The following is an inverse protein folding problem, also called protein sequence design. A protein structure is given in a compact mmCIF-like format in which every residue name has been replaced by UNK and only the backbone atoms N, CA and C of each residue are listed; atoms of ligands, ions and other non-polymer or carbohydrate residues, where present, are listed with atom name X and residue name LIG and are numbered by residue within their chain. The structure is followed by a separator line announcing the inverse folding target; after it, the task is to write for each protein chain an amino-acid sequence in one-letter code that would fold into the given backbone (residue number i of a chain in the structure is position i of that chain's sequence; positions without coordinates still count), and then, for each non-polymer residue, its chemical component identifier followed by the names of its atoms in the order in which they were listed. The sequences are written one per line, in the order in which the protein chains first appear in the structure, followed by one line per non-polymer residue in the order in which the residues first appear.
data_IF_215564899490
#
_entry.id   IF_215564899490
#
_cell.length_a   1.000
_cell.length_b   1.000
_cell.length_c   1.000
_cell.angle_alpha   90.00
_cell.angle_beta   90.00
_cell.angle_gamma   90.00
#
_symmetry.space_group_name_H-M   'P 1'
#
loop_
_entity.id
_entity.type
_entity.pdbx_description
1 polymer ?
#
# COMPACT_ATOMS: atom_id res chain seq x y z
N UNK A 1 45.34 -2.80 6.65
CA UNK A 1 43.96 -2.98 7.49
C UNK A 1 43.55 -1.90 7.48
N UNK A 2 42.49 -1.90 7.09
CA UNK A 2 41.49 -0.79 5.87
C UNK A 2 40.00 -1.14 7.57
N UNK A 3 39.58 0.35 8.22
CA UNK A 3 39.36 0.19 9.61
C UNK A 3 37.82 -0.19 8.92
N UNK A 4 36.99 -0.92 9.73
CA UNK A 4 35.24 -1.03 9.63
C UNK A 4 34.84 0.05 9.70
N UNK A 5 34.50 0.51 8.53
CA UNK A 5 33.49 2.27 8.87
C UNK A 5 32.50 1.94 9.53
N UNK A 6 32.01 2.13 10.48
CA UNK A 6 31.05 1.81 11.36
C UNK A 6 28.94 2.12 10.46
N UNK A 7 29.16 0.93 10.02
CA UNK A 7 27.16 0.91 9.44
C UNK A 7 26.55 2.02 9.87
N UNK A 8 26.67 2.59 11.28
CA UNK A 8 26.29 3.70 12.03
C UNK A 8 26.69 5.29 10.99
N UNK A 9 27.73 5.37 10.33
CA UNK A 9 28.05 6.37 9.57
C UNK A 9 27.65 6.74 8.43
N UNK A 10 26.55 5.44 7.70
CA UNK A 10 26.42 5.56 6.33
C UNK A 10 24.99 6.46 6.73
N UNK A 11 26.06 7.73 5.50
CA UNK A 11 25.04 8.88 5.44
C UNK A 11 23.08 8.79 5.27
N UNK A 12 22.75 9.13 6.43
CA UNK A 12 21.03 9.32 6.02
C UNK A 12 20.86 10.12 4.79
N UNK A 13 21.75 11.27 4.25
CA UNK A 13 21.39 12.14 3.50
C UNK A 13 21.11 11.07 1.81
N UNK A 14 20.39 11.70 0.84
CA UNK A 14 20.07 11.41 -0.48
C UNK A 14 21.00 12.05 -1.31
N UNK A 15 21.77 10.86 -2.22
CA UNK A 15 22.55 11.80 -2.90
C UNK A 15 21.93 11.74 -4.80
N UNK A 16 22.79 12.91 -5.30
CA UNK A 16 21.69 13.14 -6.93
C UNK A 16 23.46 13.43 -7.43
N UNK A 17 23.58 12.40 -8.37
CA UNK A 17 24.43 12.62 -9.84
C UNK A 17 23.79 12.90 -10.86
N UNK A 18 23.98 13.16 -11.75
CA UNK A 18 23.62 13.55 -13.08
C UNK A 18 25.28 13.62 -13.97
N UNK A 19 25.06 12.62 -14.97
CA UNK A 19 26.47 12.09 -15.88
C UNK A 19 26.37 13.37 -17.40
N UNK A 20 27.28 13.42 -17.87
CA UNK A 20 27.07 13.96 -19.06
C UNK A 20 26.42 13.53 -20.12
N UNK A 21 25.90 12.29 -20.16
CA UNK A 21 24.85 11.73 -21.03
C UNK A 21 23.63 12.43 -20.76
N UNK A 22 23.22 12.92 -19.29
CA UNK A 22 22.05 13.08 -18.85
C UNK A 22 21.69 12.08 -18.00
N UNK A 23 22.02 11.16 -17.68
CA UNK A 23 21.38 10.13 -16.52
C UNK A 23 21.22 10.50 -15.46
N UNK A 24 20.15 10.51 -15.07
CA UNK A 24 19.93 11.19 -13.43
C UNK A 24 19.64 9.89 -11.92
N UNK A 25 21.21 9.54 -11.65
CA UNK A 25 21.12 8.68 -10.43
C UNK A 25 20.64 9.45 -8.90
N UNK A 26 19.72 8.88 -7.84
CA UNK A 26 19.48 9.05 -6.81
C UNK A 26 19.94 7.74 -5.90
N UNK A 27 20.77 7.90 -5.04
CA UNK A 27 20.66 6.87 -3.94
C UNK A 27 20.83 7.15 -2.70
N UNK A 28 20.51 6.57 -1.75
CA UNK A 28 20.45 6.97 -0.20
C UNK A 28 18.83 7.66 0.15
N UNK A 29 18.74 8.34 1.09
CA UNK A 29 17.62 9.29 1.64
C UNK A 29 17.06 8.26 2.87
N UNK A 30 15.78 8.31 3.20
CA UNK A 30 14.60 7.94 3.52
C UNK A 30 13.36 7.91 3.13
N UNK A 31 12.99 6.47 3.47
CA UNK A 31 11.38 6.69 3.04
C UNK A 31 10.63 7.88 3.51
N UNK A 32 10.89 8.44 4.64
CA UNK A 32 9.90 9.64 5.21
C UNK A 32 10.48 10.48 4.68
N UNK A 33 11.36 11.28 3.66
CA UNK A 33 11.83 12.57 3.22
C UNK A 33 11.46 12.02 2.02
N UNK A 34 11.30 11.49 1.33
CA UNK A 34 10.66 10.82 -0.39
C UNK A 34 10.01 11.92 -0.90
N UNK A 35 9.23 12.79 -0.42
CA UNK A 35 8.82 14.01 -0.92
C UNK A 35 9.83 15.08 -0.98
N UNK A 36 10.73 15.84 -0.14
CA UNK A 36 11.96 16.68 0.07
C UNK A 36 13.14 16.09 -0.89
N UNK A 37 13.18 14.68 -1.60
CA UNK A 37 14.05 13.99 -2.00
C UNK A 37 13.76 14.22 -3.66
N UNK A 38 12.23 14.35 -4.05
CA UNK A 38 11.45 13.94 -5.22
C UNK A 38 11.41 15.36 -5.82
N UNK A 39 11.72 17.00 -4.52
CA UNK A 39 11.71 18.16 -4.72
C UNK A 39 13.69 18.54 -5.45
N UNK A 40 14.55 18.01 -4.40
CA UNK A 40 15.39 18.67 -4.81
C UNK A 40 16.38 17.58 -5.96
N UNK A 41 15.79 16.50 -6.68
CA UNK A 41 16.15 16.08 -7.56
C UNK A 41 15.63 16.66 -8.94
N UNK A 42 14.22 17.19 -8.63
CA UNK A 42 13.52 17.84 -9.79
C UNK A 42 14.33 19.33 -9.83
N UNK A 43 15.20 20.01 -8.65
CA UNK A 43 15.68 21.33 -8.62
C UNK A 43 16.90 21.04 -9.51
N UNK A 44 17.68 20.03 -9.01
CA UNK A 44 19.15 19.79 -9.64
C UNK A 44 18.70 19.56 -11.25
N UNK A 45 18.04 18.74 -11.83
CA UNK A 45 17.56 18.51 -13.14
C UNK A 45 17.14 19.82 -13.39
N UNK A 46 16.56 20.66 -13.09
CA UNK A 46 16.40 22.23 -13.37
C UNK A 46 17.50 23.08 -14.32
N UNK A 47 18.15 23.10 -12.70
CA UNK A 47 19.49 23.40 -12.95
C UNK A 47 20.41 22.70 -13.90
N UNK A 48 20.28 21.89 -14.35
CA UNK A 48 21.41 21.28 -15.02
C UNK A 48 20.76 21.51 -16.91
N UNK A 49 19.38 22.06 -16.83
CA UNK A 49 18.41 22.43 -17.93
C UNK A 49 17.79 21.30 -18.56
N UNK A 50 17.77 19.93 -17.70
CA UNK A 50 17.08 18.94 -18.03
C UNK A 50 15.48 18.88 -17.81
N UNK A 51 15.48 19.46 -16.75
CA UNK A 51 13.52 20.03 -16.97
C UNK A 51 13.61 21.61 -16.74
N UNK A 52 12.31 21.84 -17.43
CA UNK A 52 12.10 23.77 -17.02
C UNK A 52 11.73 23.62 -15.45
N UNK A 53 12.39 25.05 -15.04
CA UNK A 53 12.35 25.40 -13.88
C UNK A 53 10.63 26.12 -13.07
N UNK A 54 10.88 25.40 -11.99
CA UNK A 54 8.81 25.65 -11.56
C UNK A 54 8.80 25.18 -10.19
N UNK A 55 8.43 26.11 -9.60
CA UNK A 55 8.56 25.74 -8.06
C UNK A 55 7.34 24.41 -7.65
N UNK A 56 7.56 23.69 -6.20
CA UNK A 56 7.03 22.88 -5.88
C UNK A 56 5.80 23.05 -5.27
N UNK A 57 4.62 22.84 -5.44
CA UNK A 57 4.08 22.55 -4.79
C UNK A 57 3.31 21.55 -4.13
N UNK A 58 3.83 20.64 -3.63
CA UNK A 58 3.75 19.44 -2.91
C UNK A 58 3.91 18.95 -1.39
N UNK A 59 4.19 20.85 -0.72
CA UNK A 59 4.67 20.76 0.33
C UNK A 59 3.33 20.41 1.19
N UNK A 60 2.24 21.63 0.39
CA UNK A 60 0.32 21.60 0.88
C UNK A 60 -0.09 20.53 0.45
N UNK A 61 0.18 19.10 -0.72
CA UNK A 61 -0.41 18.58 -1.49
C UNK A 61 -1.17 17.75 -0.29
N UNK A 62 -2.20 17.59 -0.46
CA UNK A 62 -3.42 16.35 0.63
C UNK A 62 -3.31 15.11 -0.50
N UNK A 63 -2.92 14.45 0.50
CA UNK A 63 -3.05 12.95 -0.18
C UNK A 63 -4.29 12.02 -0.81
N UNK A 64 -4.59 11.39 -1.52
CA UNK A 64 -5.95 10.76 -1.49
C UNK A 64 -6.38 10.15 -0.54
N UNK A 65 -7.30 9.99 0.22
CA UNK A 65 -7.54 9.63 1.14
C UNK A 65 -7.37 10.89 2.43
N UNK A 66 -6.63 11.82 2.22
CA UNK A 66 -6.53 12.38 3.33
C UNK A 66 -7.71 12.94 3.66
N UNK A 67 -7.91 13.31 5.08
CA UNK A 67 -9.38 13.66 5.66
C UNK A 67 -9.74 15.00 5.37
N UNK A 68 -10.90 15.32 5.51
CA UNK A 68 -11.17 17.10 5.49
C UNK A 68 -10.55 17.89 6.40
N UNK A 69 -10.38 19.13 6.32
CA UNK A 69 -9.57 19.95 7.66
C UNK A 69 -10.93 20.23 8.62
N UNK A 70 -9.80 20.13 9.73
CA UNK A 70 -10.80 19.62 11.13
C UNK A 70 -11.51 18.52 11.66
N UNK A 71 -11.68 17.48 10.74
CA UNK A 71 -11.83 16.23 10.84
C UNK A 71 -11.20 15.59 12.32
N UNK A 72 -12.38 14.42 12.63
CA UNK A 72 -10.81 13.39 13.69
C UNK A 72 -10.99 12.29 13.33
N UNK A 73 -9.62 12.27 13.07
CA UNK A 73 -9.13 10.44 13.02
C UNK A 73 -9.59 9.71 14.03
N UNK A 74 -10.00 8.21 13.04
CA UNK A 74 -10.62 7.11 13.93
C UNK A 74 -9.02 6.68 14.84
N UNK A 75 -8.71 6.31 16.10
CA UNK A 75 -7.75 6.08 15.99
C UNK A 75 -7.65 4.37 15.44
N UNK A 76 -6.12 4.11 15.66
CA UNK A 76 -5.48 2.69 14.67
C UNK A 76 -5.21 1.73 14.93
N UNK A 77 -6.08 1.73 16.48
CA UNK A 77 -6.84 0.73 17.63
C UNK A 77 -7.68 0.14 17.57
N UNK A 78 -9.01 1.18 16.77
CA UNK A 78 -10.28 0.79 16.03
C UNK A 78 -10.18 -0.66 15.47
N UNK A 79 -10.94 -1.54 15.83
CA UNK A 79 -11.40 -2.42 14.62
C UNK A 79 -11.89 -2.30 13.60
N UNK A 80 -10.59 -2.84 12.61
CA UNK A 80 -10.74 -2.24 11.28
C UNK A 80 -12.24 -1.81 10.17
N UNK A 81 -12.04 -1.09 9.58
CA UNK A 81 -13.61 -0.53 8.89
C UNK A 81 -13.19 0.29 8.37
N UNK A 82 -14.39 1.00 7.25
CA UNK A 82 -14.62 2.15 6.83
C UNK A 82 -13.68 3.35 7.00
N UNK A 83 -13.50 3.84 8.43
CA UNK A 83 -12.18 4.35 8.88
C UNK A 83 -10.63 4.51 8.01
N UNK A 84 -10.30 3.09 7.79
CA UNK A 84 -9.09 3.28 7.44
C UNK A 84 -9.33 3.87 6.32
N UNK A 85 -9.87 4.27 5.36
CA UNK A 85 -10.37 4.97 3.79
C UNK A 85 -10.21 6.21 4.38
N UNK A 86 -10.21 6.69 5.37
CA UNK A 86 -10.09 8.11 5.42
C UNK A 86 -11.31 9.10 4.88
N UNK A 87 -10.77 10.37 3.86
CA UNK A 87 -11.59 10.75 3.36
C UNK A 87 -12.34 10.18 2.31
N UNK A 88 -12.40 9.06 1.79
CA UNK A 88 -12.27 8.17 0.49
C UNK A 88 -13.93 7.04 0.90
N UNK A 89 -14.01 6.86 2.51
CA UNK A 89 -15.21 6.25 3.35
C UNK A 89 -16.09 6.44 3.09
N UNK A 90 -16.87 7.88 2.37
CA UNK A 90 -18.08 8.23 1.82
C UNK A 90 -18.14 7.57 0.27
N UNK A 91 -16.86 7.44 -0.35
CA UNK A 91 -16.98 6.83 -1.96
C UNK A 91 -17.02 5.42 -1.56
N UNK A 92 -16.37 4.70 -0.59
CA UNK A 92 -16.59 3.30 -0.33
C UNK A 92 -18.05 3.13 0.12
N UNK A 93 -18.93 3.99 0.81
CA UNK A 93 -20.32 3.74 0.94
C UNK A 93 -21.03 3.71 0.01
N UNK A 94 -20.61 4.09 -1.09
CA UNK A 94 -21.63 4.27 -2.26
C UNK A 94 -21.63 3.13 -3.04
N UNK A 95 -21.03 2.05 -2.67
CA UNK A 95 -20.36 0.98 -3.79
C UNK A 95 -21.17 0.00 -3.83
N UNK A 96 -21.64 -1.08 -4.34
CA UNK A 96 -22.95 -2.23 -3.86
C UNK A 96 -21.62 -2.81 -2.49
N UNK A 97 -22.56 -3.88 -1.95
CA UNK A 97 -22.06 -4.59 -0.65
C UNK A 97 -21.67 -3.59 0.46
N UNK A 98 -21.65 -2.69 0.39
CA UNK A 98 -21.01 -1.70 1.72
C UNK A 98 -21.90 -2.32 3.14
N UNK A 99 -22.76 -2.92 3.35
CA UNK A 99 -23.04 -3.72 4.26
C UNK A 99 -22.83 -5.27 4.20
N UNK A 100 -22.67 -5.61 3.49
CA UNK A 100 -22.45 -7.20 3.10
C UNK A 100 -20.98 -7.07 3.67
N UNK A 101 -20.78 -7.77 4.64
CA UNK A 101 -19.50 -8.21 5.51
C UNK A 101 -19.22 -9.51 5.21
N UNK A 102 -17.65 -9.82 4.96
CA UNK A 102 -17.21 -10.93 4.05
C UNK A 102 -16.41 -11.82 5.45
N UNK A 103 -15.73 -10.62 6.20
CA UNK A 103 -15.53 -11.23 7.28
C UNK A 103 -15.29 -9.89 8.37
N UNK A 104 -14.45 -10.32 9.78
CA UNK A 104 -14.69 -9.01 10.33
C UNK A 104 -13.76 -7.85 9.66
N UNK A 105 -13.96 -6.58 9.60
CA UNK A 105 -13.29 -5.56 8.80
C UNK A 105 -13.14 -5.40 7.22
N UNK A 106 -13.50 -6.82 6.58
CA UNK A 106 -13.53 -6.91 5.16
C UNK A 106 -14.70 -7.15 4.89
N UNK A 107 -15.67 -5.62 3.74
CA UNK A 107 -16.87 -5.77 3.32
C UNK A 107 -16.55 -5.95 1.83
N UNK A 108 -17.50 -6.30 1.11
CA UNK A 108 -17.67 -6.63 -0.37
C UNK A 108 -17.83 -5.15 -1.30
N UNK A 109 -17.83 -4.53 -0.66
CA UNK A 109 -17.43 -3.03 -0.84
C UNK A 109 -15.83 -2.55 -1.02
N UNK A 110 -15.34 -2.85 -0.29
CA UNK A 110 -13.64 -2.86 0.15
C UNK A 110 -13.02 -3.76 -1.07
N UNK A 111 -13.15 -4.42 -1.42
CA UNK A 111 -13.07 -6.02 -2.49
C UNK A 111 -13.19 -5.27 -3.42
N UNK A 112 -14.55 -4.13 -3.79
CA UNK A 112 -14.71 -3.41 -4.69
C UNK A 112 -13.88 -2.30 -5.09
N UNK A 113 -13.95 -1.65 -4.22
CA UNK A 113 -12.82 -0.65 -3.85
C UNK A 113 -11.77 -0.63 -4.27
N UNK A 114 -10.82 -1.57 -3.33
CA UNK A 114 -9.35 -2.41 -3.75
C UNK A 114 -9.14 -2.47 -5.53
N UNK A 115 -10.73 -3.07 -5.92
CA UNK A 115 -10.28 -3.72 -7.60
C UNK A 115 -10.15 -2.76 -8.38
N UNK A 116 -10.98 -1.48 -8.05
CA UNK A 116 -11.54 0.09 -8.89
C UNK A 116 -10.18 1.34 -8.86
N UNK A 117 -9.95 1.22 -7.60
CA UNK A 117 -9.04 2.09 -7.43
C UNK A 117 -7.37 1.60 -6.81
N UNK A 118 -7.08 0.55 -6.08
CA UNK A 118 -6.03 0.22 -5.56
C UNK A 118 -5.26 -0.92 -6.78
N UNK A 119 -6.23 -0.78 -7.43
CA UNK A 119 -5.00 -2.07 -8.38
C UNK A 119 -5.76 -3.47 -8.47
N UNK A 120 -6.41 -3.99 -7.18
CA UNK A 120 -6.41 -5.25 -6.92
C UNK A 120 -6.38 -6.30 -7.95
N UNK A 121 -6.24 -6.86 -8.01
CA UNK A 121 -5.94 -8.66 -9.30
C UNK A 121 -6.10 -9.40 -8.40
N UNK A 122 -5.74 -9.96 -7.79
CA UNK A 122 -5.97 -11.42 -7.10
C UNK A 122 -6.39 -11.22 -5.49
N UNK A 123 -7.07 -12.35 -5.28
CA UNK A 123 -7.34 -12.48 -4.02
C UNK A 123 -6.16 -12.26 -3.08
N UNK A 124 -5.11 -12.87 -2.94
CA UNK A 124 -3.70 -12.23 -2.59
C UNK A 124 -3.49 -11.02 -2.09
N UNK A 125 -3.91 -10.11 -3.41
CA UNK A 125 -3.95 -8.36 -3.12
C UNK A 125 -4.78 -8.28 -2.07
N UNK A 126 -5.58 -8.88 -2.09
CA UNK A 126 -7.37 -8.05 -0.84
C UNK A 126 -6.66 -8.32 0.32
N UNK A 127 -6.33 -10.31 0.69
CA UNK A 127 -6.40 -10.86 1.96
C UNK A 127 -5.12 -10.78 2.18
N UNK A 128 -4.27 -10.68 1.54
CA UNK A 128 -2.18 -10.33 1.97
C UNK A 128 -2.26 -8.86 2.09
N UNK A 129 -2.29 -8.18 1.04
CA UNK A 129 -2.25 -7.09 1.01
C UNK A 129 -2.56 -5.65 1.71
N UNK A 130 -3.96 -5.32 1.92
CA UNK A 130 -5.15 -4.82 1.83
C UNK A 130 -5.39 -5.39 3.51
N UNK A 131 -6.27 -6.45 3.79
CA UNK A 131 -6.36 -6.58 4.75
C UNK A 131 -5.85 -7.30 5.67
N UNK A 132 -4.92 -8.23 5.36
CA UNK A 132 -3.36 -9.04 5.99
C UNK A 132 -3.61 -10.29 6.50
N UNK A 133 -5.08 -10.37 6.43
CA UNK A 133 -5.99 -11.73 6.99
C UNK A 133 -4.98 -12.90 6.73
N UNK A 134 -4.63 -12.98 5.91
CA UNK A 134 -4.02 -14.29 5.81
C UNK A 134 -2.74 -14.23 6.38
N UNK A 135 -2.24 -13.46 7.22
CA UNK A 135 -1.38 -13.49 8.13
C UNK A 135 -1.18 -13.54 9.62
N UNK A 136 -2.67 -13.13 9.68
CA UNK A 136 -3.25 -12.61 10.93
C UNK A 136 -4.24 -13.99 11.52
N UNK A 137 -4.69 -14.45 10.25
CA UNK A 137 -5.67 -15.56 10.64
C UNK A 137 -5.85 -16.71 8.97
N UNK A 138 -5.17 -17.39 8.21
CA UNK A 138 -4.90 -18.21 7.43
C UNK A 138 -6.09 -18.66 7.46
N UNK A 139 -6.61 -19.81 8.20
CA UNK A 139 -8.17 -20.24 7.91
C UNK A 139 -9.24 -19.36 8.13
N UNK A 140 -9.51 -18.45 8.41
CA UNK A 140 -10.50 -17.27 8.37
C UNK A 140 -9.65 -16.56 7.06
N UNK A 141 -8.90 -16.48 6.60
CA UNK A 141 -8.82 -15.96 5.04
C UNK A 141 -9.04 -16.93 3.67
N UNK A 142 -8.44 -18.41 4.02
CA UNK A 142 -9.04 -19.14 3.16
C UNK A 142 -10.51 -19.60 2.91
N UNK A 143 -11.28 -19.43 3.98
CA UNK A 143 -12.73 -19.55 4.42
C UNK A 143 -13.52 -18.26 3.23
N UNK A 144 -12.78 -17.50 3.50
CA UNK A 144 -13.34 -15.95 2.28
C UNK A 144 -13.03 -15.81 1.12
N UNK A 145 -11.61 -16.80 0.97
CA UNK A 145 -11.06 -16.23 -0.48
C UNK A 145 -11.73 -16.89 -1.55
N UNK A 146 -12.78 -17.68 -1.84
CA UNK A 146 -13.95 -18.13 -2.56
C UNK A 146 -14.93 -16.72 -2.86
N UNK A 147 -15.77 -16.09 -2.35
CA UNK A 147 -15.97 -14.81 -2.05
C UNK A 147 -15.65 -13.70 -2.75
N UNK A 148 -14.17 -13.49 -2.27
CA UNK A 148 -13.32 -12.23 -2.34
C UNK A 148 -13.43 -12.63 -3.89
N UNK A 149 -12.73 -14.03 -4.62
CA UNK A 149 -12.22 -14.07 -5.98
C UNK A 149 -13.66 -13.99 -6.98
N UNK A 150 -14.78 -14.34 -6.28
CA UNK A 150 -16.18 -13.79 -7.17
C UNK A 150 -16.47 -12.73 -7.46
N UNK A 151 -15.94 -11.36 -6.43
CA UNK A 151 -16.37 -10.20 -6.58
C UNK A 151 -14.51 -9.37 -7.63
N UNK A 152 -14.30 -10.04 -7.17
CA UNK A 152 -12.70 -9.79 -7.90
C UNK A 152 -12.88 -10.08 -9.77
N UNK A 153 -13.69 -10.80 -9.81
CA UNK A 153 -13.65 -11.66 -11.27
C UNK A 153 -14.70 -10.97 -11.75
N UNK A 154 -15.98 -10.41 -10.99
CA UNK A 154 -16.85 -9.29 -11.39
C UNK A 154 -16.48 -8.30 -11.76
N UNK A 155 -15.40 -7.45 -11.12
CA UNK A 155 -14.47 -6.52 -11.30
C UNK A 155 -13.74 -5.98 -12.28
N UNK A 156 -13.00 -7.36 -12.90
CA UNK A 156 -11.77 -7.18 -13.48
C UNK A 156 -12.42 -8.46 -15.06
N UNK A 157 -13.29 -8.91 -14.85
CA UNK A 157 -13.25 -10.42 -15.90
C UNK A 157 -12.38 -11.23 -16.04
N UNK A 158 -11.40 -11.50 -14.83
CA UNK A 158 -9.96 -12.15 -14.81
C UNK A 158 -10.34 -13.09 -13.71
N UNK A 159 -9.51 -14.47 -13.95
CA UNK A 159 -9.43 -14.96 -12.85
C UNK A 159 -8.80 -14.62 -11.87
N UNK A 160 -9.17 -14.19 -10.55
CA UNK A 160 -8.58 -13.89 -9.48
C UNK A 160 -7.12 -14.62 -8.61
N UNK A 161 -6.76 -16.00 -8.99
CA UNK A 161 -6.16 -16.86 -8.40
C UNK A 161 -6.59 -17.23 -7.28
N UNK A 162 -7.83 -17.85 -7.17
CA UNK A 162 -7.97 -18.24 -5.84
C UNK A 162 -7.10 -19.98 -5.26
N UNK A 163 -6.84 -20.58 -6.78
CA UNK A 163 -6.26 -21.86 -6.41
C UNK A 163 -4.67 -21.68 -5.47
N UNK A 164 -4.08 -20.42 -6.11
CA UNK A 164 -2.66 -20.32 -5.87
C UNK A 164 -2.70 -19.78 -4.53
N UNK A 165 -3.94 -18.55 -4.17
CA UNK A 165 -4.05 -18.50 -2.88
C UNK A 165 -4.12 -19.60 -1.54
N UNK A 166 -5.66 -20.26 -2.30
CA UNK A 166 -5.43 -21.15 -1.38
C UNK A 166 -4.19 -21.95 -0.55
N UNK A 167 -3.78 -22.90 -1.77
CA UNK A 167 -2.14 -23.35 -1.45
C UNK A 167 -0.73 -22.32 -0.57
N UNK A 168 -1.28 -20.99 -0.67
CA UNK A 168 -0.85 -19.95 0.29
C UNK A 168 -1.05 -20.13 1.60
N UNK A 169 -2.97 -20.23 1.65
CA UNK A 169 -3.09 -20.44 2.97
C UNK A 169 -2.67 -21.65 3.87
N UNK A 170 -2.09 -22.31 3.28
CA UNK A 170 -2.10 -23.95 4.36
C UNK A 170 -0.45 -23.40 4.61
N UNK A 171 0.61 -22.92 3.81
CA UNK A 171 1.99 -22.86 3.81
C UNK A 171 1.96 -21.88 5.36
N UNK A 172 1.03 -20.91 5.51
CA UNK A 172 1.32 -19.69 6.44
C UNK A 172 0.04 -20.38 7.87
N UNK A 173 -0.73 -21.36 7.17
CA UNK A 173 -1.67 -22.15 8.30
C UNK A 173 -0.75 -23.09 9.46
N UNK A 174 0.72 -23.88 8.63
CA UNK A 174 1.35 -24.54 8.86
C UNK A 174 2.33 -23.53 9.96
N UNK A 175 2.26 -22.75 9.82
CA UNK A 175 3.54 -21.99 10.73
C UNK A 175 2.76 -21.15 11.79
N UNK A 176 1.26 -21.23 11.88
CA UNK A 176 1.07 -21.04 13.23
C UNK A 176 0.43 -21.97 14.40
N UNK A 177 0.72 -23.48 13.77
CA UNK A 177 0.79 -24.55 14.46
C UNK A 177 2.07 -24.83 15.24
N UNK A 178 2.79 -24.32 15.45
CA UNK A 178 4.31 -24.84 16.05
C UNK A 178 4.49 -23.81 17.59
N UNK A 179 3.60 -23.58 18.16
CA UNK A 179 3.22 -22.88 19.37
C UNK A 179 2.08 -23.43 20.49
N UNK A 180 1.55 -24.93 20.20
CA UNK A 180 1.29 -25.38 21.61
C UNK A 180 1.89 -27.06 21.79
N UNK A 181 2.88 -26.86 22.24
CA UNK A 181 3.12 -28.33 23.24
C UNK A 181 4.08 -27.13 23.80
#
# INVERSE_FOLDING_TARGET
PQGQAATKSISREHTILIDASGLVTVTGGKWTTYRAMAQDVLARCADAGLVPQGESRTAGLKLVGALPDGAQAVPLNEAPGPHLYGGEADALAQLPGHERWMTDGLSEAMVRFAARHEYARSVEDVLARRSRLLFLDAAAAAAVAPAVANVLQEETGRDAGLESFLTLTIQYGSLGGAKKA
#
